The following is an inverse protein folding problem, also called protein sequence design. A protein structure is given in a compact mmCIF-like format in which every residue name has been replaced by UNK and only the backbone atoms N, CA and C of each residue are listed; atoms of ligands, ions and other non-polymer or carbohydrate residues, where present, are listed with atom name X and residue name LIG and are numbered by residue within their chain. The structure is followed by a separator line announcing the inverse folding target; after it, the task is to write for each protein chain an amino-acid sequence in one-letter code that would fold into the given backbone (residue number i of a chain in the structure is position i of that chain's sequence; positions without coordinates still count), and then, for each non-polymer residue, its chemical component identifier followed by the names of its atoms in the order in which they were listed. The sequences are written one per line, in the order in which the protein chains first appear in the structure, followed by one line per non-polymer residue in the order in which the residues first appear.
data_IF_571526040469
#
_entry.id   IF_571526040469
#
_cell.length_a   1.000
_cell.length_b   1.000
_cell.length_c   1.000
_cell.angle_alpha   90.00
_cell.angle_beta   90.00
_cell.angle_gamma   90.00
#
_symmetry.space_group_name_H-M   'P 1'
#
loop_
_entity.id
_entity.type
_entity.pdbx_description
1 polymer ?
#
# COMPACT_ATOMS: atom_id res chain seq x y z
N UNK A 1 -0.77 60.07 -9.68
CA UNK A 1 -0.25 59.80 -11.00
C UNK A 1 1.31 59.17 -11.25
N UNK A 2 2.16 59.15 -10.49
CA UNK A 2 3.39 58.37 -10.60
C UNK A 2 3.53 57.05 -9.88
N UNK A 3 2.39 56.68 -9.01
CA UNK A 3 2.63 55.87 -8.34
C UNK A 3 1.62 54.62 -9.07
N UNK A 4 0.86 55.13 -9.69
CA UNK A 4 0.16 54.28 -10.87
C UNK A 4 0.90 53.49 -11.85
N UNK A 5 1.71 54.61 -12.26
CA UNK A 5 2.08 54.38 -13.35
C UNK A 5 3.88 53.38 -12.67
N UNK A 6 4.26 53.41 -11.88
CA UNK A 6 5.11 52.35 -11.40
C UNK A 6 4.97 51.10 -10.87
N UNK A 7 3.32 50.80 -10.40
CA UNK A 7 2.63 49.70 -10.60
C UNK A 7 2.52 48.99 -11.49
N UNK A 8 1.96 49.82 -13.18
CA UNK A 8 1.92 49.24 -14.05
C UNK A 8 3.24 48.32 -15.04
N UNK A 9 4.33 48.92 -14.60
CA UNK A 9 5.44 48.42 -14.73
C UNK A 9 5.91 47.26 -13.86
N UNK A 10 5.63 47.12 -12.69
CA UNK A 10 5.84 45.98 -12.00
C UNK A 10 4.97 44.82 -12.08
N UNK A 11 3.63 44.87 -12.99
CA UNK A 11 2.94 44.24 -13.29
C UNK A 11 3.47 43.72 -15.23
N UNK A 12 3.70 43.90 -15.65
CA UNK A 12 3.97 44.05 -16.71
C UNK A 12 5.50 43.24 -16.54
N UNK A 13 6.65 43.32 -15.95
CA UNK A 13 7.56 43.04 -15.20
C UNK A 13 7.64 41.28 -15.23
N UNK A 14 6.15 41.30 -13.99
CA UNK A 14 6.08 40.26 -13.40
C UNK A 14 5.25 39.27 -14.49
N UNK A 15 4.37 39.88 -14.99
CA UNK A 15 3.62 39.06 -16.30
C UNK A 15 4.70 38.48 -17.61
N UNK A 16 5.84 39.81 -17.87
CA UNK A 16 6.66 39.02 -18.91
C UNK A 16 7.73 37.84 -18.16
N UNK A 17 8.26 37.86 -17.51
CA UNK A 17 8.86 36.71 -15.87
C UNK A 17 8.08 35.26 -16.01
N UNK A 18 7.01 36.05 -15.60
CA UNK A 18 6.04 34.56 -15.67
C UNK A 18 5.58 33.59 -17.15
N UNK A 19 5.71 34.73 -18.12
CA UNK A 19 5.76 34.33 -19.82
C UNK A 19 6.55 33.69 -20.21
N UNK A 20 8.28 33.75 -19.48
CA UNK A 20 9.33 32.95 -19.96
C UNK A 20 9.27 31.68 -19.20
N UNK A 21 8.62 31.30 -18.17
CA UNK A 21 7.85 30.22 -17.55
C UNK A 21 7.83 29.14 -18.46
N UNK A 22 6.93 29.51 -19.05
CA UNK A 22 5.70 28.91 -19.65
C UNK A 22 6.47 28.00 -20.99
N UNK A 23 7.81 28.69 -21.21
CA UNK A 23 8.41 27.90 -22.81
C UNK A 23 9.87 27.38 -22.35
N UNK A 24 9.63 26.96 -21.18
CA UNK A 24 10.68 26.10 -20.87
C UNK A 24 10.76 25.34 -21.80
N UNK A 25 12.45 24.80 -22.62
CA UNK A 25 11.88 23.33 -23.35
C UNK A 25 12.47 22.19 -22.70
N UNK A 26 11.30 21.57 -22.55
CA UNK A 26 11.80 20.07 -22.24
C UNK A 26 12.91 19.56 -23.12
N UNK A 27 13.99 19.02 -22.24
CA UNK A 27 15.62 19.19 -22.93
C UNK A 27 15.45 17.26 -23.37
N UNK A 28 15.69 17.64 -25.32
CA UNK A 28 15.07 16.17 -26.12
C UNK A 28 16.46 15.85 -25.63
N UNK A 29 15.96 14.46 -25.73
CA UNK A 29 16.86 13.03 -25.26
C UNK A 29 16.83 11.82 -26.50
N UNK A 30 17.79 11.57 -26.84
CA UNK A 30 17.81 10.66 -27.80
C UNK A 30 18.29 9.63 -27.65
N UNK A 31 17.38 8.72 -27.44
CA UNK A 31 17.77 7.23 -27.03
C UNK A 31 18.16 6.33 -28.53
N UNK A 32 19.38 6.18 -28.45
CA UNK A 32 20.03 4.82 -29.89
C UNK A 32 19.63 3.57 -29.38
N UNK A 33 19.04 2.36 -29.90
CA UNK A 33 18.94 0.86 -29.77
C UNK A 33 19.70 0.37 -30.72
N UNK A 34 20.80 -0.18 -30.53
CA UNK A 34 21.39 -0.68 -31.16
C UNK A 34 20.98 -2.62 -31.41
N UNK A 35 19.90 -3.02 -32.70
CA UNK A 35 19.79 -3.89 -32.92
C UNK A 35 20.60 -5.57 -33.83
N UNK A 36 21.81 -4.47 -34.06
CA UNK A 36 22.34 -5.39 -34.76
C UNK A 36 23.29 -6.40 -33.96
N UNK A 37 23.49 -5.97 -32.64
CA UNK A 37 24.28 -7.03 -31.43
C UNK A 37 22.99 -7.44 -30.17
N UNK A 38 23.19 -8.74 -30.36
CA UNK A 38 22.50 -9.70 -29.61
C UNK A 38 23.22 -9.15 -28.05
N UNK A 39 22.71 -9.04 -27.09
CA UNK A 39 23.09 -8.87 -25.65
C UNK A 39 22.65 -10.17 -25.09
N UNK A 40 23.09 -9.98 -23.95
CA UNK A 40 23.00 -11.51 -23.18
C UNK A 40 21.47 -12.17 -22.82
N UNK A 41 21.13 -12.87 -22.99
CA UNK A 41 19.67 -13.61 -22.47
C UNK A 41 19.11 -13.74 -21.55
N UNK A 42 17.72 -12.57 -21.16
CA UNK A 42 17.58 -13.21 -19.80
C UNK A 42 16.85 -13.74 -19.10
N UNK A 43 17.56 -14.25 -17.61
CA UNK A 43 16.81 -15.31 -17.26
C UNK A 43 15.42 -15.41 -16.62
N UNK A 44 14.65 -16.43 -17.02
CA UNK A 44 13.27 -16.64 -16.92
C UNK A 44 12.86 -15.92 -15.39
N UNK A 45 13.89 -16.12 -14.63
CA UNK A 45 13.50 -15.66 -12.95
C UNK A 45 14.17 -14.10 -12.58
N UNK A 46 13.84 -13.23 -13.78
CA UNK A 46 14.01 -11.96 -13.58
C UNK A 46 12.85 -11.53 -12.82
N UNK A 47 11.67 -12.00 -13.01
CA UNK A 47 10.43 -11.53 -12.68
C UNK A 47 10.20 -12.67 -11.51
N UNK A 48 9.72 -12.82 -10.45
CA UNK A 48 8.78 -13.28 -9.39
C UNK A 48 7.91 -12.41 -8.36
N UNK A 49 7.50 -13.31 -7.57
CA UNK A 49 6.46 -12.44 -6.35
C UNK A 49 7.25 -13.21 -4.98
N UNK A 50 7.88 -11.92 -4.17
CA UNK A 50 7.79 -12.44 -2.79
C UNK A 50 6.93 -12.87 -1.68
N UNK A 51 6.62 -14.00 -1.00
CA UNK A 51 5.54 -13.90 0.01
C UNK A 51 5.87 -14.36 1.11
N UNK A 52 5.73 -13.29 1.83
CA UNK A 52 5.40 -13.50 3.09
C UNK A 52 4.79 -13.35 4.09
N UNK A 53 4.35 -13.88 5.31
CA UNK A 53 3.26 -13.50 5.86
C UNK A 53 3.06 -12.40 6.85
N UNK A 54 2.59 -10.91 6.48
CA UNK A 54 3.09 -9.70 6.75
C UNK A 54 1.77 -8.94 6.30
N UNK A 55 0.62 -8.28 7.30
CA UNK A 55 -0.42 -7.46 7.06
C UNK A 55 -1.55 -8.11 6.40
N UNK A 56 -1.51 -9.37 6.83
CA UNK A 56 -2.50 -10.62 6.55
C UNK A 56 -2.86 -10.87 5.77
N UNK A 57 -1.48 -11.02 4.34
CA UNK A 57 -1.27 -11.01 3.48
C UNK A 57 -1.56 -13.06 3.13
N UNK A 58 -1.44 -13.76 3.88
CA UNK A 58 -1.80 -15.22 4.08
C UNK A 58 -3.35 -15.35 4.69
N UNK A 59 -3.25 -15.47 5.63
CA UNK A 59 -4.38 -15.34 6.74
C UNK A 59 -5.22 -14.06 6.38
N UNK A 60 -5.95 -14.51 6.18
CA UNK A 60 -7.03 -13.02 5.57
C UNK A 60 -6.76 -12.74 4.49
N UNK A 61 -6.20 -12.80 3.27
CA UNK A 61 -5.43 -12.69 2.39
C UNK A 61 -5.80 -13.89 1.14
N UNK A 62 -4.22 -14.50 0.91
CA UNK A 62 -4.63 -15.34 -0.44
C UNK A 62 -5.20 -16.81 0.25
N UNK A 63 -5.04 -17.04 1.34
CA UNK A 63 -5.63 -18.00 2.09
C UNK A 63 -7.30 -17.41 2.22
N UNK A 64 -7.87 -18.25 1.60
CA UNK A 64 -9.61 -18.27 1.50
C UNK A 64 -10.52 -18.57 2.65
N UNK A 65 -9.74 -19.15 3.86
CA UNK A 65 -10.13 -18.66 4.90
C UNK A 65 -10.88 -17.62 5.61
N UNK A 66 -12.31 -17.34 5.99
CA UNK A 66 -12.81 -15.90 5.97
C UNK A 66 -13.10 -15.82 7.80
N UNK A 67 -13.29 -17.25 8.42
CA UNK A 67 -13.14 -17.58 9.76
C UNK A 67 -11.74 -16.75 10.55
N UNK A 68 -11.49 -15.72 11.05
CA UNK A 68 -10.06 -15.46 11.65
C UNK A 68 -10.19 -16.50 13.16
N UNK A 69 -9.22 -16.62 12.80
CA UNK A 69 -8.91 -17.57 14.56
C UNK A 69 -9.85 -18.56 14.76
N UNK A 70 -10.19 -19.65 13.65
CA UNK A 70 -10.65 -20.49 13.67
C UNK A 70 -10.71 -21.56 14.91
N UNK A 71 -9.34 -21.76 15.09
CA UNK A 71 -9.08 -22.77 16.11
C UNK A 71 -7.99 -21.91 17.39
N UNK A 72 -8.10 -20.99 17.48
CA UNK A 72 -8.01 -20.24 18.57
C UNK A 72 -6.52 -20.53 19.05
N UNK A 73 -5.58 -20.58 18.13
CA UNK A 73 -4.58 -20.27 18.20
C UNK A 73 -3.31 -18.89 18.18
N UNK A 74 -4.09 -17.80 18.05
CA UNK A 74 -4.18 -16.63 17.52
C UNK A 74 -3.40 -15.97 19.20
N UNK A 75 -3.97 -16.51 20.05
CA UNK A 75 -3.70 -15.81 21.60
C UNK A 75 -4.00 -16.68 22.58
N UNK A 76 -3.96 -16.31 23.70
CA UNK A 76 -4.58 -16.71 24.79
C UNK A 76 -6.66 -16.61 25.05
N UNK A 77 -6.68 -15.25 24.65
CA UNK A 77 -8.23 -14.78 24.02
C UNK A 77 -8.98 -14.90 22.67
N UNK A 78 -9.99 -15.80 22.71
CA UNK A 78 -10.48 -15.40 21.90
C UNK A 78 -11.18 -13.95 20.74
N UNK A 79 -9.73 -13.74 20.26
CA UNK A 79 -9.57 -12.92 19.35
C UNK A 79 -10.39 -13.03 17.77
N UNK A 80 -11.48 -12.27 17.40
CA UNK A 80 -12.03 -12.09 15.89
C UNK A 80 -13.46 -12.77 16.80
N UNK A 81 -13.42 -12.85 17.90
CA UNK A 81 -15.15 -13.78 18.31
C UNK A 81 -15.85 -12.50 19.25
N UNK A 82 -17.30 -12.79 18.75
CA UNK A 82 -17.77 -12.40 19.96
C UNK A 82 -18.85 -13.13 20.90
N UNK A 83 -18.82 -12.96 21.96
CA UNK A 83 -19.76 -13.83 23.06
C UNK A 83 -21.00 -12.92 22.53
N UNK A 84 -21.91 -12.97 22.30
CA UNK A 84 -24.13 -12.42 22.18
C UNK A 84 -24.44 -13.21 23.08
N UNK A 85 -24.84 -11.96 23.89
CA UNK A 85 -25.51 -11.99 25.23
C UNK A 85 -26.87 -11.68 25.56
N UNK A 86 -27.69 -12.37 25.65
CA UNK A 86 -29.31 -11.88 25.65
C UNK A 86 -29.11 -10.83 26.58
N UNK A 87 -30.37 -9.74 26.18
CA UNK A 87 -30.42 -8.90 27.02
C UNK A 87 -31.25 -9.70 28.19
N UNK A 88 -30.52 -8.86 29.60
CA UNK A 88 -30.87 -9.57 31.10
C UNK A 88 -30.60 -10.70 31.62
N UNK A 89 -29.58 -11.41 30.67
CA UNK A 89 -28.48 -12.29 31.03
C UNK A 89 -26.88 -11.75 31.22
N UNK A 90 -26.61 -12.65 31.92
CA UNK A 90 -24.75 -12.69 32.16
C UNK A 90 -24.26 -13.79 31.65
N UNK A 91 -23.05 -13.65 31.07
CA UNK A 91 -22.42 -15.05 30.72
C UNK A 91 -20.68 -14.32 30.74
N UNK A 92 -19.78 -15.79 30.78
CA UNK A 92 -17.96 -15.39 30.44
C UNK A 92 -17.68 -16.55 29.54
N UNK A 93 -16.81 -16.43 28.96
CA UNK A 93 -15.97 -17.32 28.40
C UNK A 93 -14.88 -17.20 27.96
N UNK A 94 -13.88 -18.55 27.84
CA UNK A 94 -12.56 -18.42 27.78
C UNK A 94 -12.42 -19.79 27.02
N UNK A 95 -10.75 -19.87 26.65
CA UNK A 95 -10.17 -20.54 25.60
C UNK A 95 -10.21 -21.67 26.35
N UNK A 96 -10.60 -23.06 26.82
CA UNK A 96 -10.20 -24.13 27.27
C UNK A 96 -9.34 -24.83 26.59
N UNK A 97 -7.74 -24.90 27.18
CA UNK A 97 -6.67 -26.15 26.55
C UNK A 97 -6.29 -27.28 27.56
N UNK A 98 -7.53 -27.53 28.46
CA UNK A 98 -7.43 -29.20 29.17
C UNK A 98 -7.92 -29.94 28.70
N UNK A 99 -8.66 -30.00 27.03
CA UNK A 99 -9.24 -30.66 26.84
C UNK A 99 -9.44 -30.09 24.83
N UNK A 100 -8.24 -30.51 24.18
CA UNK A 100 -8.13 -30.09 23.06
C UNK A 100 -8.40 -30.91 22.20
N UNK A 101 -9.05 -30.80 20.57
CA UNK A 101 -9.99 -31.56 19.82
C UNK A 101 -9.16 -32.51 19.51
N UNK A 102 -7.32 -32.10 19.46
CA UNK A 102 -6.17 -32.83 18.81
C UNK A 102 -5.10 -32.20 19.76
N UNK A 103 -4.03 -33.03 19.21
CA UNK A 103 -2.33 -32.74 19.79
C UNK A 103 -2.15 -31.53 19.29
N UNK A 104 -2.76 -30.90 17.94
CA UNK A 104 -1.75 -29.28 17.49
C UNK A 104 -3.04 -28.34 17.72
N UNK A 105 -3.68 -28.95 18.38
CA UNK A 105 -4.59 -27.79 19.09
C UNK A 105 -4.49 -27.45 20.17
#
# INVERSE_FOLDING_TARGET
MKRACAALVWCFVAAVVCLQAVFAEIPRVKITVNVGEVGPKLGPLHYGIFFEEINHAGDGGLYAELVRNRSFEEGDTPVGWQLLVPKGASASWSIDKSLPINKNN
#
